data_IF_628069027551
#
_entry.id   IF_628069027551
#
_cell.length_a   1.000
_cell.length_b   1.000
_cell.length_c   1.000
_cell.angle_alpha   90.00
_cell.angle_beta   90.00
_cell.angle_gamma   90.00
#
_symmetry.space_group_name_H-M   'P 1'
#
loop_
_entity.id
_entity.type
_entity.pdbx_description
1 polymer ?
#
# COMPACT_ATOMS: atom_id res chain seq x y z
N UNK A 1 -2.35 19.82 18.27
CA UNK A 1 -1.23 19.60 18.59
C UNK A 1 -0.66 19.16 17.69
N UNK A 2 0.89 19.36 17.22
CA UNK A 2 1.49 18.27 16.43
C UNK A 2 2.28 17.31 17.29
N UNK A 3 2.34 15.93 16.85
CA UNK A 3 3.36 15.37 17.60
C UNK A 3 4.40 14.93 16.43
N UNK A 4 5.72 15.08 16.70
CA UNK A 4 6.93 14.46 15.22
C UNK A 4 7.48 13.22 16.38
N UNK A 5 7.15 12.79 17.28
CA UNK A 5 7.81 11.77 17.88
C UNK A 5 7.30 10.62 17.85
N UNK A 6 8.09 9.38 17.17
CA UNK A 6 7.67 8.21 17.01
C UNK A 6 6.98 7.78 18.09
N UNK A 7 5.78 6.94 18.51
CA UNK A 7 5.12 5.81 19.04
C UNK A 7 5.11 6.71 20.12
N UNK A 8 5.13 7.77 20.36
CA UNK A 8 3.93 8.71 21.75
C UNK A 8 2.60 8.24 21.88
N UNK A 9 1.66 8.72 20.71
CA UNK A 9 1.14 8.70 20.92
C UNK A 9 0.16 7.35 20.81
N UNK A 10 0.73 6.36 20.26
CA UNK A 10 0.58 5.12 20.09
C UNK A 10 0.49 4.56 21.27
N UNK A 11 1.60 4.92 22.35
CA UNK A 11 1.72 4.56 23.62
C UNK A 11 0.96 4.75 24.60
N UNK A 12 0.61 5.99 24.23
CA UNK A 12 -0.23 7.26 25.31
C UNK A 12 -1.50 6.16 24.97
N UNK A 13 -2.35 5.70 24.02
CA UNK A 13 -3.15 4.93 23.88
C UNK A 13 -3.26 3.76 24.06
N UNK A 14 -2.13 3.09 24.12
CA UNK A 14 -2.16 1.76 24.77
C UNK A 14 -2.07 1.89 26.35
N UNK A 15 -1.38 2.86 27.11
CA UNK A 15 -1.42 2.87 28.46
C UNK A 15 -2.86 3.52 28.79
N UNK A 16 -3.69 4.20 27.83
CA UNK A 16 -5.01 4.72 28.35
C UNK A 16 -5.80 3.26 28.26
N UNK A 17 -5.56 2.04 27.30
CA UNK A 17 -6.35 0.92 27.49
C UNK A 17 -5.83 0.16 28.39
N UNK A 18 -4.38 -0.06 28.53
CA UNK A 18 -4.10 -0.90 29.90
C UNK A 18 -4.76 -0.42 31.22
N UNK A 19 -4.63 0.84 31.40
CA UNK A 19 -4.96 1.42 32.39
C UNK A 19 -6.44 2.26 33.13
N UNK A 20 -7.50 2.17 31.79
CA UNK A 20 -8.75 2.39 31.73
C UNK A 20 -9.16 3.58 32.39
N UNK A 21 -8.35 4.66 32.00
CA UNK A 21 -8.26 5.77 32.17
C UNK A 21 -9.27 7.02 31.59
N UNK A 22 -9.42 6.37 30.33
CA UNK A 22 -10.48 6.51 29.05
C UNK A 22 -10.88 5.70 28.51
N UNK A 23 -12.61 5.82 28.04
CA UNK A 23 -13.10 4.58 27.94
C UNK A 23 -12.39 3.58 26.92
N UNK A 24 -12.58 2.64 26.43
CA UNK A 24 -11.48 1.92 25.43
C UNK A 24 -11.43 2.07 23.83
N UNK A 25 -13.03 2.83 23.56
CA UNK A 25 -13.70 3.20 22.57
C UNK A 25 -13.11 4.55 21.82
N UNK A 26 -12.30 5.07 22.80
CA UNK A 26 -11.52 6.15 22.15
C UNK A 26 -10.08 6.28 21.25
N UNK A 27 -9.41 5.61 22.55
CA UNK A 27 -8.04 4.88 21.66
C UNK A 27 -8.00 3.66 20.79
N UNK A 28 -9.67 3.12 20.79
CA UNK A 28 -8.88 1.99 20.00
C UNK A 28 -9.76 2.47 18.46
N UNK A 29 -10.95 3.45 18.53
CA UNK A 29 -11.35 4.19 17.10
C UNK A 29 -9.95 4.43 16.73
N UNK A 30 -9.51 5.64 17.24
CA UNK A 30 -8.05 6.50 16.55
C UNK A 30 -7.22 5.69 16.14
N UNK A 31 -6.60 4.27 17.11
CA UNK A 31 -5.63 3.31 16.53
C UNK A 31 -6.31 2.65 15.31
N UNK A 32 -7.32 2.22 15.62
CA UNK A 32 -7.77 1.19 14.17
C UNK A 32 -8.15 1.87 13.12
N UNK A 33 -8.81 3.25 13.28
CA UNK A 33 -9.19 3.96 12.09
C UNK A 33 -8.21 4.56 11.22
N UNK A 34 -6.75 4.75 12.06
CA UNK A 34 -5.76 5.42 11.25
C UNK A 34 -4.79 4.66 11.18
N UNK A 35 -5.08 3.06 11.14
CA UNK A 35 -4.89 2.03 10.38
C UNK A 35 -5.56 1.07 9.21
N UNK A 36 -6.40 1.67 9.35
CA UNK A 36 -7.32 1.56 7.97
C UNK A 36 -7.72 2.36 7.29
N UNK A 37 -7.64 3.87 7.41
CA UNK A 37 -8.14 4.98 6.73
C UNK A 37 -7.41 4.58 5.37
N UNK A 38 -6.10 3.89 4.78
CA UNK A 38 -5.51 4.06 3.48
C UNK A 38 -5.75 2.55 2.97
N UNK A 39 -6.41 1.26 3.82
CA UNK A 39 -6.16 -0.03 3.20
C UNK A 39 -6.55 0.02 1.65
N UNK A 40 -7.49 0.60 1.31
CA UNK A 40 -8.72 0.62 0.11
C UNK A 40 -7.08 1.06 -1.06
N UNK A 41 -6.44 2.17 -0.65
CA UNK A 41 -5.07 1.81 -1.37
C UNK A 41 -4.11 1.12 -2.04
N UNK A 42 -3.95 -0.31 -1.01
CA UNK A 42 -3.53 -1.57 -1.41
C UNK A 42 -3.71 -1.99 -2.94
N UNK A 43 -4.94 -1.60 -2.72
CA UNK A 43 -5.96 -2.14 -4.29
C UNK A 43 -5.91 -1.14 -5.64
N UNK A 44 -6.18 -0.15 -4.99
CA UNK A 44 -6.71 0.97 -6.07
C UNK A 44 -5.00 1.42 -7.00
N UNK A 45 -3.93 1.46 -6.28
CA UNK A 45 -2.71 2.00 -6.72
C UNK A 45 -1.83 1.08 -7.44
N UNK A 46 -1.96 -0.44 -6.79
CA UNK A 46 -1.22 -1.16 -7.99
C UNK A 46 -2.12 -1.53 -9.11
N UNK A 47 -4.02 -1.46 -9.35
CA UNK A 47 -4.59 -1.47 -10.48
C UNK A 47 -4.15 -0.35 -11.09
N UNK A 48 -4.15 0.74 -10.28
CA UNK A 48 -3.90 2.33 -11.50
C UNK A 48 -2.37 2.32 -12.04
N UNK A 49 -1.75 1.94 -11.12
CA UNK A 49 0.38 2.11 -11.59
C UNK A 49 0.62 0.71 -11.73
N UNK A 50 0.74 0.17 -12.71
CA UNK A 50 1.59 -1.36 -13.07
C UNK A 50 3.03 -1.33 -12.11
N UNK A 51 3.76 -0.48 -12.00
CA UNK A 51 4.91 -0.53 -10.98
C UNK A 51 4.76 -0.74 -9.80
N UNK A 52 3.59 0.06 -9.22
CA UNK A 52 2.96 0.19 -7.44
C UNK A 52 2.78 -1.72 -7.36
N UNK A 53 2.88 -2.45 -8.36
CA UNK A 53 2.72 -3.76 -8.23
C UNK A 53 4.09 -4.66 -7.30
N UNK A 54 5.42 -3.34 -6.93
CA UNK A 54 6.48 -4.66 -6.44
C UNK A 54 5.97 -3.53 -4.99
N UNK A 55 6.45 -4.48 -4.06
CA UNK A 55 6.40 -3.86 -2.55
C UNK A 55 6.82 -2.50 -2.52
N UNK A 56 8.08 -2.51 -2.31
CA UNK A 56 9.46 -1.79 -1.94
C UNK A 56 8.99 -0.29 -3.11
N UNK A 57 8.18 -0.14 -4.33
CA UNK A 57 7.71 1.21 -4.83
C UNK A 57 6.30 1.50 -4.67
N UNK A 58 5.54 0.67 -3.88
CA UNK A 58 4.17 1.01 -3.33
C UNK A 58 4.23 0.95 -1.73
N UNK A 59 5.59 0.58 -1.03
CA UNK A 59 5.86 1.61 0.14
C UNK A 59 6.71 2.59 0.48
N UNK A 60 7.78 3.02 -0.69
CA UNK A 60 7.60 4.20 -0.73
C UNK A 60 6.75 5.51 -1.31
N UNK A 61 6.18 5.21 -2.30
CA UNK A 61 5.18 5.81 -2.85
C UNK A 61 3.77 5.88 -1.58
N UNK A 62 3.53 4.93 -0.79
CA UNK A 62 2.44 5.20 0.03
C UNK A 62 2.88 5.96 1.66
N UNK A 63 4.38 5.82 1.66
CA UNK A 63 4.88 6.98 2.28
C UNK A 63 4.89 8.09 2.22
N UNK A 64 4.83 8.58 0.97
CA UNK A 64 5.43 9.76 0.50
C UNK A 64 3.92 10.59 0.70
N UNK A 65 3.00 9.67 0.19
CA UNK A 65 1.36 10.21 0.23
C UNK A 65 1.06 10.18 1.43
N UNK A 66 0.96 9.73 2.29
CA UNK A 66 0.85 10.06 3.77
C UNK A 66 1.24 11.47 4.49
N UNK A 67 2.74 10.99 4.13
CA UNK A 67 3.73 12.46 4.53
C UNK A 67 2.59 13.66 4.13
N UNK A 68 2.21 13.92 2.35
CA UNK A 68 2.27 14.79 2.27
C UNK A 68 0.14 14.75 2.19
N UNK A 69 -0.14 14.11 2.98
CA UNK A 69 -1.49 14.32 3.20
C UNK A 69 -1.50 14.37 5.30
N UNK A 70 -0.66 14.54 5.82
CA UNK A 70 0.05 15.07 6.85
C UNK A 70 0.35 16.67 6.86
N UNK A 71 0.98 16.69 5.85
CA UNK A 71 1.41 18.53 5.25
C UNK A 71 0.06 18.91 4.91
N UNK A 72 -0.81 18.27 4.39
CA UNK A 72 -1.83 18.99 4.06
C UNK A 72 -2.94 19.31 4.99
N UNK A 73 -3.01 17.93 6.15
CA UNK A 73 -3.87 18.37 6.78
C UNK A 73 -3.26 19.56 7.97
N UNK A 74 -1.91 19.73 8.20
CA UNK A 74 -1.28 20.73 8.90
C UNK A 74 -1.69 22.19 8.48
N UNK A 75 -1.24 22.00 6.81
CA UNK A 75 -1.52 23.49 6.06
C UNK A 75 -3.32 24.01 6.23
N UNK A 76 -3.94 22.83 6.19
CA UNK A 76 -5.61 23.53 5.99
C UNK A 76 -6.20 23.22 7.48
N UNK A 77 -5.40 23.18 8.49
CA UNK A 77 -5.74 23.27 9.77
C UNK A 77 -7.13 22.58 10.18
N UNK A 78 -6.85 20.67 9.11
CA UNK A 78 -8.21 20.30 9.05
C UNK A 78 -7.75 18.54 10.29
N UNK A 79 -6.82 18.69 11.10
CA UNK A 79 -6.37 17.85 11.61
C UNK A 79 -5.04 17.98 12.88
N UNK A 80 -4.80 17.36 13.21
CA UNK A 80 -3.40 17.06 14.38
C UNK A 80 -2.39 16.29 12.69
N UNK A 81 -1.61 16.74 12.95
CA UNK A 81 -0.30 16.42 12.15
C UNK A 81 0.38 15.27 13.08
N UNK A 82 0.59 14.26 13.21
CA UNK A 82 0.81 12.92 13.88
C UNK A 82 2.11 11.80 13.13
N UNK A 83 3.24 11.86 13.31
CA UNK A 83 3.87 10.70 13.09
C UNK A 83 3.95 9.67 13.24
N UNK A 84 2.65 8.97 14.27
CA UNK A 84 2.37 7.98 14.56
C UNK A 84 0.90 7.61 13.82
N UNK A 85 0.37 8.25 13.10
CA UNK A 85 -1.05 8.02 12.24
C UNK A 85 -0.36 7.95 10.65
N UNK A 86 0.34 8.48 10.28
CA UNK A 86 1.72 7.75 9.17
C UNK A 86 1.97 6.52 9.17
N UNK A 87 2.58 6.51 10.76
CA UNK A 87 3.29 4.88 10.39
C UNK A 87 2.01 3.93 10.52
N UNK A 88 0.94 3.78 11.34
CA UNK A 88 0.04 3.28 11.50
C UNK A 88 -0.95 3.04 10.37
N UNK A 89 -0.67 4.11 9.72
CA UNK A 89 -1.89 4.13 7.73
C UNK A 89 -1.22 3.31 7.00
N UNK A 90 0.47 3.42 7.03
CA UNK A 90 1.30 2.20 6.36
C UNK A 90 1.45 1.24 6.98
N UNK A 91 1.53 0.66 8.19
CA UNK A 91 1.53 -0.41 8.50
C UNK A 91 0.48 -1.32 7.98
N UNK A 92 -0.60 -0.44 8.74
CA UNK A 92 -2.14 -1.42 7.71
C UNK A 92 -2.16 -1.45 6.27
N UNK A 93 -1.91 -0.87 5.81
CA UNK A 93 -2.17 -0.65 4.11
C UNK A 93 -0.90 -1.68 3.50
N UNK A 94 0.53 -1.82 3.97
CA UNK A 94 1.76 -2.76 4.08
C UNK A 94 1.25 -4.03 4.46
N UNK A 95 0.31 -4.36 5.46
CA UNK A 95 -0.26 -5.54 5.78
C UNK A 95 -1.70 -6.19 4.77
N UNK A 96 -2.80 -5.43 4.34
CA UNK A 96 -3.43 -5.83 3.57
C UNK A 96 -2.80 -6.02 1.64
N UNK A 97 -1.92 -5.21 1.53
CA UNK A 97 -1.21 -5.55 -0.01
C UNK A 97 -0.06 -6.53 -0.14
N UNK A 98 0.05 -7.29 1.55
CA UNK A 98 0.71 -8.50 1.20
C UNK A 98 -0.01 -9.51 2.01
N UNK A 99 -0.93 -9.32 2.29
CA UNK A 99 -2.36 -10.09 1.91
C UNK A 99 -3.28 -10.65 0.45
N UNK A 100 -3.46 -9.51 0.08
CA UNK A 100 -3.77 -9.45 -1.54
C UNK A 100 -2.69 -9.99 -2.55
N UNK A 101 -0.86 -10.40 -1.75
CA UNK A 101 -0.26 -11.03 -2.76
C UNK A 101 -0.53 -12.47 -2.67
N UNK A 102 -1.47 -13.38 -1.67
CA UNK A 102 -1.26 -14.33 -1.39
C UNK A 102 -2.26 -14.63 -2.84
N UNK A 103 -1.79 -16.23 -3.47
CA UNK A 103 -2.17 -16.51 -4.92
C UNK A 103 -3.58 -16.92 -4.71
N UNK A 104 -4.49 -17.38 -3.75
CA UNK A 104 -5.60 -17.09 -3.66
C UNK A 104 -6.51 -15.90 -3.55
N UNK A 105 -6.28 -14.98 -2.99
CA UNK A 105 -6.81 -13.63 -2.74
C UNK A 105 -6.55 -13.10 -4.89
N UNK A 106 -5.26 -13.19 -5.31
CA UNK A 106 -4.77 -13.13 -7.01
C UNK A 106 -5.99 -13.53 -7.86
N UNK A 107 -6.05 -14.89 -7.44
CA UNK A 107 -7.22 -15.58 -8.13
C UNK A 107 -8.28 -15.07 -8.15
N UNK A 108 -8.95 -15.02 -6.76
CA UNK A 108 -10.60 -14.16 -6.84
C UNK A 108 -10.15 -12.80 -7.29
N UNK A 109 -9.35 -11.83 -7.31
CA UNK A 109 -8.93 -10.69 -7.65
C UNK A 109 -9.16 -10.66 -9.32
N UNK A 110 -8.38 -11.66 -10.11
CA UNK A 110 -8.24 -11.97 -11.17
C UNK A 110 -9.77 -12.34 -12.00
N UNK A 111 -10.88 -13.19 -11.04
CA UNK A 111 -11.78 -13.65 -11.15
C UNK A 111 -12.90 -11.92 -11.42
N UNK A 112 -12.26 -11.34 -10.26
CA UNK A 112 -13.18 -9.91 -10.42
C UNK A 112 -12.99 -9.17 -11.41
N UNK A 113 -11.77 -9.78 -12.85
CA UNK A 113 -11.38 -8.25 -13.14
C UNK A 113 -10.56 -7.16 -12.64
N UNK A 114 -10.06 -7.16 -11.43
CA UNK A 114 -9.41 -5.59 -11.00
C UNK A 114 -8.04 -5.70 -11.40
N UNK A 115 -7.34 -6.68 -11.58
CA UNK A 115 -5.96 -6.64 -11.95
C UNK A 115 -5.63 -7.13 -13.36
N UNK A 116 -5.27 -6.07 -14.31
CA UNK A 116 -5.05 -6.09 -15.91
C UNK A 116 -3.68 -6.98 -15.96
N UNK A 117 -3.73 -8.13 -16.53
CA UNK A 117 -2.60 -8.79 -16.88
C UNK A 117 -1.22 -8.31 -17.64
N UNK A 118 -0.05 -8.34 -16.98
CA UNK A 118 1.16 -8.12 -17.64
C UNK A 118 1.34 -8.20 -18.96
N UNK A 119 1.20 -7.11 -19.97
CA UNK A 119 1.57 -7.76 -21.46
C UNK A 119 2.38 -8.46 -21.51
N UNK A 120 2.47 -9.93 -21.98
CA UNK A 120 3.75 -10.70 -22.37
C UNK A 120 4.45 -9.61 -23.27
N UNK A 121 5.66 -9.15 -23.39
CA UNK A 121 6.01 -8.97 -24.37
C UNK A 121 6.39 -10.49 -25.30
N UNK A 122 5.39 -10.12 -26.15
CA UNK A 122 5.20 -10.71 -27.99
C UNK A 122 6.52 -10.80 -28.26
N UNK A 123 7.32 -12.35 -27.88
CA UNK A 123 8.14 -12.91 -29.26
C UNK A 123 9.20 -12.12 -29.71
N UNK A 124 10.39 -11.77 -29.35
CA UNK A 124 11.96 -11.46 -30.17
C UNK A 124 12.07 -13.15 -29.93
N UNK A 125 11.89 -13.93 -30.40
CA UNK A 125 12.56 -15.07 -30.93
C UNK A 125 11.45 -16.62 -31.95
N UNK A 126 11.54 -15.61 -33.32
CA UNK A 126 11.16 -16.67 -34.10
C UNK A 126 11.80 -16.22 -35.57
N UNK A 127 13.13 -15.47 -35.71
CA UNK A 127 13.60 -15.81 -37.15
C UNK A 127 14.97 -15.57 -37.02
N UNK A 128 15.74 -16.64 -36.35
CA UNK A 128 16.78 -17.22 -36.91
C UNK A 128 16.67 -18.58 -36.92
N UNK A 129 16.99 -19.25 -38.03
CA UNK A 129 17.48 -20.13 -38.05
C UNK A 129 16.91 -21.60 -39.10
N UNK A 130 17.02 -21.87 -40.24
CA UNK A 130 17.28 -23.12 -41.01
C UNK A 130 16.40 -22.97 -42.52
N UNK A 131 16.70 -22.77 -43.59
CA UNK A 131 17.50 -23.86 -43.87
C UNK A 131 18.05 -23.32 -45.55
N UNK A 132 19.54 -23.50 -45.48
CA UNK A 132 20.06 -23.61 -47.08
C UNK A 132 19.84 -25.25 -47.70
N UNK A 133 20.00 -25.41 -49.07
CA UNK A 133 20.62 -24.77 -50.17
C UNK A 133 19.84 -25.33 -51.41
N UNK A 134 20.02 -23.97 -52.44
CA UNK A 134 19.81 -24.38 -53.66
C UNK A 134 20.93 -24.19 -54.78
N UNK A 135 20.57 -24.97 -55.52
CA UNK A 135 21.21 -25.56 -56.24
C UNK A 135 21.58 -24.95 -57.74
N UNK A 136 22.61 -24.93 -58.34
CA UNK A 136 22.96 -24.97 -59.70
C UNK A 136 22.40 -24.06 -60.78
N UNK A 137 23.57 -23.06 -61.30
CA UNK A 137 24.08 -23.18 -62.61
C UNK A 137 25.01 -22.03 -63.01
#
# INVERSE_FOLDING_TARGET
MTNFNPLETVRLYINAIKYNYIGMEIPLSNLVGNAMLFMPMAVFLPCLFRPLQKLWLFALTMFLLLVAVEALQLLLACGSCDVDDVLLNLAGTLIVFGILKLPFLQRLLKQLYLLPEPTQPQSAEATEEKTPPNATA
#
